data_IF_996243065264
#
_entry.id   IF_996243065264
#
_cell.length_a   1.000
_cell.length_b   1.000
_cell.length_c   1.000
_cell.angle_alpha   90.00
_cell.angle_beta   90.00
_cell.angle_gamma   90.00
#
_symmetry.space_group_name_H-M   'P 1'
#
loop_
_entity.id
_entity.type
_entity.pdbx_description
1 polymer ?
#
# COMPACT_ATOMS: atom_id res chain seq x y z
N UNK A 1 36.06 5.76 33.61
CA UNK A 1 35.32 6.42 33.58
C UNK A 1 34.91 5.03 32.88
N UNK A 2 33.51 4.21 33.07
CA UNK A 2 32.52 3.08 32.65
C UNK A 2 32.25 3.28 30.19
N UNK A 3 33.26 2.69 29.76
CA UNK A 3 32.67 2.47 28.94
C UNK A 3 31.50 2.27 28.43
N UNK A 4 30.55 3.01 27.60
CA UNK A 4 29.06 2.36 27.09
C UNK A 4 29.46 1.34 26.62
N UNK A 5 28.58 0.10 26.90
CA UNK A 5 28.59 -1.05 26.20
C UNK A 5 28.63 -1.06 24.51
N UNK A 6 28.93 -1.80 24.11
CA UNK A 6 29.39 -2.21 22.37
C UNK A 6 27.77 -1.95 21.95
N UNK A 7 26.90 -3.24 22.52
CA UNK A 7 25.75 -3.19 22.10
C UNK A 7 24.95 -2.44 22.38
N UNK A 8 24.92 -1.18 22.96
CA UNK A 8 24.03 -0.02 23.06
C UNK A 8 24.87 0.96 21.66
N UNK A 9 25.75 1.24 21.27
CA UNK A 9 26.73 1.85 20.50
C UNK A 9 25.20 1.15 18.57
N UNK A 10 25.68 0.16 18.74
CA UNK A 10 25.42 -0.93 18.00
C UNK A 10 23.63 -0.38 17.46
N UNK A 11 23.01 -0.76 18.61
CA UNK A 11 21.56 -0.38 18.67
C UNK A 11 21.43 1.04 18.19
N UNK A 12 22.07 2.32 18.46
CA UNK A 12 22.29 3.33 18.35
C UNK A 12 22.52 4.00 16.90
N UNK A 13 23.20 2.98 16.37
CA UNK A 13 24.18 3.18 14.70
C UNK A 13 22.49 2.28 13.69
N UNK A 14 22.32 1.51 14.44
CA UNK A 14 21.25 0.81 13.41
C UNK A 14 20.23 1.58 13.72
N UNK A 15 19.33 2.30 14.48
CA UNK A 15 18.55 3.35 14.62
C UNK A 15 18.96 4.93 13.59
N UNK A 16 20.35 5.05 13.59
CA UNK A 16 20.38 5.89 12.69
C UNK A 16 20.99 5.68 11.25
N UNK A 17 20.55 4.07 11.04
CA UNK A 17 21.21 3.99 9.14
C UNK A 17 19.77 3.15 8.92
N UNK A 18 18.82 2.50 10.18
CA UNK A 18 17.57 1.94 9.45
C UNK A 18 16.61 3.08 9.19
N UNK A 19 16.07 3.09 7.48
CA UNK A 19 14.90 3.54 7.72
C UNK A 19 14.51 2.60 5.93
N UNK A 20 13.89 1.98 6.21
CA UNK A 20 13.37 1.01 5.25
C UNK A 20 12.78 2.19 4.14
N UNK A 21 13.32 2.66 2.95
CA UNK A 21 13.13 3.60 1.78
C UNK A 21 12.68 2.84 0.71
N UNK A 22 12.96 1.55 0.53
CA UNK A 22 12.70 0.86 -0.71
C UNK A 22 12.20 -0.86 -0.31
N UNK A 23 11.74 -1.14 -1.39
CA UNK A 23 11.22 -2.27 -1.21
C UNK A 23 12.36 -3.51 -0.74
N UNK A 24 11.79 -4.43 0.70
CA UNK A 24 12.63 -5.49 1.05
C UNK A 24 12.83 -6.60 -0.19
N UNK A 25 13.47 -7.02 -0.93
CA UNK A 25 13.04 -7.97 -1.76
C UNK A 25 12.31 -9.26 -0.97
N UNK A 26 11.78 -10.16 -1.51
CA UNK A 26 11.24 -11.33 -0.94
C UNK A 26 10.15 -11.48 0.52
N UNK A 27 9.96 -10.20 0.99
CA UNK A 27 9.09 -10.25 1.99
C UNK A 27 7.58 -9.48 1.49
N UNK A 28 6.89 -10.25 0.87
CA UNK A 28 5.54 -10.21 0.86
C UNK A 28 4.57 -9.42 1.36
N UNK A 29 4.54 -9.36 2.75
CA UNK A 29 3.99 -8.47 3.59
C UNK A 29 3.18 -7.23 3.55
N UNK A 30 2.05 -7.63 3.07
CA UNK A 30 1.07 -6.32 2.67
C UNK A 30 1.31 -5.08 3.02
N UNK A 31 1.52 -5.05 4.93
CA UNK A 31 1.44 -4.02 5.50
C UNK A 31 2.63 -3.21 4.90
N UNK A 32 3.98 -4.11 4.65
CA UNK A 32 4.97 -3.54 4.28
C UNK A 32 5.36 -3.14 3.01
N UNK A 33 4.41 -3.60 2.02
CA UNK A 33 4.60 -3.23 0.78
C UNK A 33 3.61 -1.91 0.49
N UNK A 34 2.73 -1.91 1.56
CA UNK A 34 1.77 -0.14 1.50
C UNK A 34 2.80 0.49 1.88
N UNK A 35 3.50 0.48 3.37
CA UNK A 35 4.30 1.56 3.98
C UNK A 35 5.07 1.83 3.07
N UNK A 36 5.66 1.59 1.81
CA UNK A 36 6.31 1.52 1.06
C UNK A 36 6.04 1.83 -0.05
N UNK A 37 4.99 1.91 -0.50
CA UNK A 37 3.92 2.49 -1.84
C UNK A 37 3.57 3.79 -1.05
N UNK A 38 2.94 4.15 0.07
CA UNK A 38 2.80 5.32 0.35
C UNK A 38 3.56 6.00 1.33
N UNK A 39 3.39 7.51 1.64
CA UNK A 39 4.39 7.83 2.10
C UNK A 39 3.93 8.06 3.73
N UNK A 40 3.48 7.28 4.65
CA UNK A 40 2.98 7.03 5.74
C UNK A 40 3.39 8.18 7.05
N UNK A 41 2.31 8.67 8.07
CA UNK A 41 3.52 9.60 8.59
C UNK A 41 4.24 9.10 9.58
N UNK A 42 4.12 7.57 10.01
CA UNK A 42 4.77 6.43 10.50
C UNK A 42 6.33 6.50 9.99
N UNK A 43 6.33 5.96 8.35
CA UNK A 43 7.75 6.30 7.61
C UNK A 43 8.56 7.68 8.08
N UNK A 44 7.67 8.52 8.14
CA UNK A 44 8.17 10.08 7.98
C UNK A 44 8.44 10.84 9.49
N UNK A 45 8.36 9.44 10.55
CA UNK A 45 8.51 9.99 11.82
C UNK A 45 9.68 9.20 11.98
N UNK A 46 10.05 7.90 11.61
CA UNK A 46 11.24 6.90 11.56
C UNK A 46 11.99 7.22 10.82
N UNK A 47 11.94 8.38 9.90
CA UNK A 47 13.40 8.91 8.60
C UNK A 47 14.08 10.36 9.43
N UNK A 48 12.65 10.57 10.19
CA UNK A 48 13.06 12.24 10.79
C UNK A 48 13.88 11.43 12.37
N UNK A 49 13.66 10.34 12.79
CA UNK A 49 14.20 10.22 13.99
C UNK A 49 15.99 9.89 13.43
N UNK A 50 15.88 9.04 12.07
CA UNK A 50 17.07 8.37 11.84
C UNK A 50 18.30 9.49 11.65
N UNK A 51 18.03 10.85 11.26
CA UNK A 51 18.16 11.99 10.89
C UNK A 51 18.58 12.61 11.96
N UNK A 52 17.61 12.63 13.35
CA UNK A 52 17.66 13.56 14.43
C UNK A 52 19.39 12.51 14.70
N UNK A 53 19.35 11.09 15.09
CA UNK A 53 20.09 10.31 15.60
C UNK A 53 21.14 10.19 14.97
N UNK A 54 21.42 10.26 13.14
CA UNK A 54 22.80 10.79 12.61
C UNK A 54 23.04 12.01 13.42
N UNK A 55 22.45 12.98 13.24
CA UNK A 55 23.42 14.09 13.63
C UNK A 55 24.06 14.22 15.27
N UNK A 56 22.96 13.65 15.97
CA UNK A 56 23.60 13.85 16.97
C UNK A 56 24.66 13.16 17.34
N UNK A 57 24.61 11.87 16.49
CA UNK A 57 25.94 10.91 16.38
C UNK A 57 27.20 11.63 15.97
N UNK A 58 27.06 11.97 15.03
CA UNK A 58 28.16 13.14 14.14
C UNK A 58 28.60 13.99 15.02
N UNK A 59 27.84 14.56 16.38
CA UNK A 59 28.22 15.81 16.91
C UNK A 59 29.37 14.99 18.26
N UNK A 60 28.87 13.64 18.57
CA UNK A 60 29.80 12.94 19.68
C UNK A 60 30.90 12.30 18.95
N UNK A 61 31.07 12.14 17.43
CA UNK A 61 32.39 11.25 17.57
C UNK A 61 32.83 11.25 15.80
N UNK A 62 33.55 12.87 15.72
CA UNK A 62 34.26 12.94 14.20
C UNK A 62 34.42 12.02 13.18
N UNK A 63 34.74 10.63 13.41
CA UNK A 63 35.37 9.57 12.66
C UNK A 63 34.37 8.79 12.19
N UNK A 64 32.91 9.09 12.72
CA UNK A 64 31.47 8.48 12.04
C UNK A 64 31.03 9.62 11.24
N UNK A 65 31.10 10.87 11.02
CA UNK A 65 30.67 11.55 10.16
C UNK A 65 30.80 11.29 8.84
N UNK A 66 32.16 10.77 8.11
CA UNK A 66 31.78 10.01 6.58
C UNK A 66 30.87 9.12 6.68
N UNK A 67 31.03 7.90 7.34
CA UNK A 67 29.95 6.97 7.08
C UNK A 67 28.65 7.45 7.18
N UNK A 68 28.32 7.72 8.45
CA UNK A 68 26.79 8.67 8.54
C UNK A 68 26.27 9.57 7.39
N UNK A 69 27.20 10.33 7.10
CA UNK A 69 27.14 11.13 5.79
C UNK A 69 26.34 10.45 4.82
N UNK A 70 26.79 8.97 4.60
CA UNK A 70 26.45 8.26 3.53
C UNK A 70 24.96 7.76 3.43
N UNK A 71 24.30 8.24 5.08
CA UNK A 71 22.57 7.71 5.08
C UNK A 71 21.89 8.84 5.17
N UNK A 72 22.51 10.66 5.02
CA UNK A 72 21.80 11.45 5.33
C UNK A 72 21.09 11.76 3.44
N UNK A 73 19.91 12.87 3.48
CA UNK A 73 19.56 13.23 2.68
C UNK A 73 18.53 11.92 1.26
N UNK A 74 19.09 10.89 1.93
CA UNK A 74 17.88 9.48 1.72
C UNK A 74 16.61 9.71 0.90
N UNK A 75 15.87 10.47 1.32
CA UNK A 75 14.42 10.62 1.31
C UNK A 75 13.99 12.19 1.20
N UNK A 76 13.64 12.40 0.00
CA UNK A 76 12.66 14.17 0.12
C UNK A 76 11.44 14.31 -0.78
N UNK A 77 10.57 14.94 -0.30
CA UNK A 77 9.75 15.41 -0.69
C UNK A 77 9.61 16.70 -1.32
N UNK A 78 8.99 16.28 -2.46
CA UNK A 78 9.17 17.94 -3.37
C UNK A 78 7.77 18.61 -3.06
N UNK A 79 7.84 19.96 -2.80
CA UNK A 79 6.54 20.51 -3.12
C UNK A 79 7.00 22.04 -3.52
N UNK A 80 5.95 22.37 -3.92
CA UNK A 80 5.73 23.56 -4.91
C UNK A 80 6.13 25.04 -3.80
N UNK A 81 6.00 24.79 -2.05
CA UNK A 81 6.34 25.41 -1.01
C UNK A 81 7.69 25.65 -0.64
N UNK A 82 8.46 24.12 -0.78
CA UNK A 82 9.74 24.33 0.03
C UNK A 82 10.71 23.64 -1.01
N UNK A 83 11.81 24.75 -2.01
CA UNK A 83 12.30 24.55 -3.42
C UNK A 83 13.19 23.39 -2.89
N UNK A 84 14.54 23.22 -1.47
CA UNK A 84 15.28 22.61 -1.25
C UNK A 84 14.81 21.74 -0.19
N UNK A 85 13.63 20.97 -0.40
CA UNK A 85 13.10 20.41 0.28
C UNK A 85 12.22 20.58 1.74
N UNK A 86 11.47 19.62 2.37
CA UNK A 86 11.01 20.21 3.32
C UNK A 86 11.77 20.00 4.57
N UNK A 87 12.30 19.16 5.23
CA UNK A 87 13.52 19.30 6.36
C UNK A 87 13.99 17.77 6.39
N UNK A 88 15.61 18.16 6.52
CA UNK A 88 16.60 18.86 6.67
C UNK A 88 16.20 19.82 4.96
N UNK A 89 17.03 21.04 4.65
CA UNK A 89 17.38 20.68 3.52
C UNK A 89 18.21 19.96 2.72
N UNK A 90 17.98 19.80 1.50
CA UNK A 90 18.37 18.80 1.25
C UNK A 90 19.99 19.13 0.23
N UNK A 91 21.02 18.74 0.79
CA UNK A 91 22.29 18.99 0.32
C UNK A 91 22.95 18.38 -1.07
N UNK A 92 22.42 17.13 -0.53
CA UNK A 92 22.94 16.02 -1.69
C UNK A 92 22.06 15.18 -2.26
N UNK A 93 21.94 16.02 -3.32
CA UNK A 93 20.53 15.27 -4.61
C UNK A 93 21.03 14.29 -4.85
N UNK A 94 22.64 13.90 -4.95
CA UNK A 94 22.99 12.66 -5.82
C UNK A 94 23.06 11.45 -4.65
N UNK A 95 22.34 11.75 -3.60
CA UNK A 95 22.58 10.77 -2.40
C UNK A 95 20.83 10.32 -2.25
N UNK A 96 19.61 10.94 -2.96
CA UNK A 96 18.47 10.96 -2.95
C UNK A 96 18.22 9.45 -3.40
N UNK A 97 17.40 8.54 -2.29
CA UNK A 97 17.08 7.20 -2.69
C UNK A 97 15.06 7.20 -3.20
N UNK A 98 14.37 7.89 -2.25
CA UNK A 98 13.24 8.04 -2.50
C UNK A 98 12.82 9.35 -2.60
N UNK A 99 12.17 9.63 -3.72
CA UNK A 99 11.42 10.65 -4.19
C UNK A 99 9.96 10.74 -4.22
N UNK A 100 9.01 11.44 -3.27
CA UNK A 100 8.09 11.64 -3.37
C UNK A 100 7.61 13.31 -3.79
N UNK A 101 6.61 13.16 -4.94
CA UNK A 101 6.16 14.49 -5.19
C UNK A 101 4.81 15.23 -4.33
N UNK A 102 4.10 16.13 -4.53
CA UNK A 102 3.13 16.81 -4.48
C UNK A 102 1.85 16.14 -3.09
N UNK A 103 2.30 14.58 -3.09
CA UNK A 103 0.94 13.89 -2.72
C UNK A 103 0.20 14.66 -1.95
N UNK A 104 -0.86 14.56 -1.26
CA UNK A 104 -2.08 15.30 -0.56
C UNK A 104 -2.06 14.32 0.76
N UNK A 105 -0.88 14.33 1.37
CA UNK A 105 -1.01 12.92 2.45
C UNK A 105 -1.27 14.21 3.78
N UNK A 106 -2.19 13.92 4.14
CA UNK A 106 -3.01 14.72 5.86
C UNK A 106 -2.08 13.79 6.96
N UNK A 107 -0.72 14.54 7.33
CA UNK A 107 -0.45 13.89 8.52
C UNK A 107 -1.45 14.85 9.78
N UNK A 108 -1.80 14.28 10.92
CA UNK A 108 -2.66 14.35 11.80
C UNK A 108 -1.63 15.20 12.87
N UNK A 109 -0.63 14.79 12.93
CA UNK A 109 0.36 14.39 14.07
C UNK A 109 1.24 15.25 13.28
N UNK A 110 1.74 16.36 13.88
CA UNK A 110 2.84 17.51 13.29
C UNK A 110 4.02 17.01 12.86
N UNK A 111 4.35 15.96 12.56
CA UNK A 111 5.43 14.97 12.01
C UNK A 111 5.91 16.05 11.05
N UNK A 112 4.91 16.45 10.22
CA UNK A 112 4.80 17.36 8.79
C UNK A 112 4.21 18.81 9.19
N UNK A 113 4.97 19.49 8.72
CA UNK A 113 3.87 20.77 8.77
C UNK A 113 2.58 20.64 8.61
N UNK A 114 1.53 20.64 9.54
CA UNK A 114 -0.04 20.03 9.33
C UNK A 114 -0.48 20.48 7.79
N UNK A 115 -1.09 19.37 7.07
CA UNK A 115 -1.73 19.82 6.34
C UNK A 115 -2.58 20.94 6.47
N UNK A 116 -2.98 21.17 7.68
CA UNK A 116 -3.75 22.74 8.25
C UNK A 116 -3.12 24.02 7.48
N UNK A 117 -1.32 24.03 7.78
CA UNK A 117 -0.24 24.96 6.78
C UNK A 117 -0.44 24.58 5.46
N UNK A 118 -0.51 23.27 4.84
CA UNK A 118 -0.82 23.58 3.53
C UNK A 118 -2.07 23.71 3.21
N UNK A 119 -3.59 24.09 3.56
CA UNK A 119 -4.89 24.21 3.58
C UNK A 119 -4.78 25.52 4.01
N UNK A 120 -4.41 26.25 4.81
CA UNK A 120 -4.01 27.60 5.11
C UNK A 120 -3.13 27.91 3.95
N UNK A 121 -2.15 27.70 2.86
CA UNK A 121 -1.35 28.20 2.03
C UNK A 121 -2.02 27.50 0.68
N UNK A 122 -3.48 26.37 1.01
CA UNK A 122 -4.02 26.61 -0.42
C UNK A 122 -5.22 27.57 -0.65
N UNK A 123 -5.48 27.90 0.73
CA UNK A 123 -6.38 29.23 1.07
C UNK A 123 -5.45 30.70 0.51
N UNK A 124 -4.47 30.57 0.81
CA UNK A 124 -3.50 31.74 1.00
C UNK A 124 -2.08 31.99 0.45
N UNK A 125 -2.08 30.72 -0.31
CA UNK A 125 -0.87 30.55 -0.82
C UNK A 125 0.15 31.61 -1.50
N UNK A 126 0.99 30.92 -1.69
CA UNK A 126 2.16 31.75 -2.70
C UNK A 126 1.52 32.16 -4.04
N UNK A 127 1.59 33.07 -4.22
CA UNK A 127 1.04 33.50 -6.20
C UNK A 127 1.29 32.28 -6.72
N UNK A 128 0.13 31.79 -7.75
CA UNK A 128 0.47 31.16 -9.29
C UNK A 128 1.91 31.20 -9.67
N UNK A 129 2.20 32.55 -9.47
CA UNK A 129 3.83 32.53 -10.01
C UNK A 129 5.14 32.25 -8.78
N UNK A 130 4.63 32.34 -7.68
CA UNK A 130 5.75 32.03 -7.21
C UNK A 130 6.00 30.66 -6.77
N UNK A 131 4.65 30.01 -6.76
CA UNK A 131 4.45 28.33 -7.17
C UNK A 131 5.50 28.40 -8.39
N UNK A 132 5.01 28.91 -9.35
CA UNK A 132 5.95 28.30 -10.56
C UNK A 132 6.96 28.27 -10.48
N UNK A 133 7.52 29.86 -10.03
CA UNK A 133 9.04 29.99 -9.84
C UNK A 133 9.64 28.68 -8.80
N UNK A 134 8.75 28.61 -8.06
CA UNK A 134 9.44 26.82 -7.29
C UNK A 134 9.17 25.62 -7.73
N UNK A 135 8.40 25.58 -8.51
CA UNK A 135 8.62 24.48 -9.92
C UNK A 135 9.91 24.35 -10.43
N UNK A 136 10.25 25.44 -11.05
CA UNK A 136 10.85 25.63 -12.11
C UNK A 136 12.25 26.03 -11.32
N UNK A 137 12.66 26.20 -10.23
CA UNK A 137 13.98 26.09 -9.60
C UNK A 137 14.07 24.46 -8.58
N UNK A 138 12.75 23.83 -8.96
CA UNK A 138 13.23 22.23 -8.31
C UNK A 138 13.55 21.56 -9.82
N UNK A 139 12.68 22.25 -10.87
CA UNK A 139 13.35 21.85 -12.21
C UNK A 139 14.41 21.53 -12.79
N UNK A 140 14.90 22.82 -12.57
CA UNK A 140 16.69 23.38 -13.48
C UNK A 140 17.24 23.11 -12.56
N UNK A 141 17.44 23.51 -11.43
CA UNK A 141 18.52 23.07 -10.07
C UNK A 141 18.76 21.49 -9.14
N UNK A 142 17.34 20.88 -9.37
CA UNK A 142 17.30 19.95 -7.92
C UNK A 142 17.04 18.67 -9.17
N UNK A 143 16.44 18.53 -9.70
CA UNK A 143 16.06 17.30 -10.11
C UNK A 143 17.70 16.54 -11.70
N UNK A 144 18.20 17.68 -11.94
CA UNK A 144 19.20 17.03 -12.96
C UNK A 144 20.40 16.53 -12.06
N UNK A 145 20.09 16.61 -10.43
CA UNK A 145 21.40 16.65 -9.71
C UNK A 145 20.90 14.68 -9.00
N UNK A 146 19.98 14.43 -9.16
CA UNK A 146 19.44 13.03 -8.69
C UNK A 146 20.46 12.07 -9.98
N UNK A 147 21.04 11.34 -9.01
CA UNK A 147 22.01 10.18 -9.39
C UNK A 147 21.09 8.65 -9.43
N UNK A 148 21.75 7.89 -10.40
CA UNK A 148 21.70 6.75 -9.85
C UNK A 148 21.26 5.80 -8.79
N UNK A 149 20.79 6.58 -7.91
CA UNK A 149 20.71 6.41 -6.31
C UNK A 149 19.42 6.58 -6.29
N UNK A 150 18.65 7.31 -7.15
CA UNK A 150 17.09 7.35 -7.08
C UNK A 150 16.64 5.93 -7.37
N UNK A 151 15.69 5.22 -6.67
CA UNK A 151 15.42 4.16 -6.79
C UNK A 151 13.49 4.19 -6.80
N UNK A 152 13.07 5.20 -6.43
CA UNK A 152 11.62 5.54 -5.99
C UNK A 152 11.49 6.23 -6.04
N UNK A 153 10.06 6.77 -6.96
CA UNK A 153 9.59 7.71 -7.49
C UNK A 153 7.77 7.45 -7.14
N UNK A 154 7.71 8.53 -5.86
CA UNK A 154 6.03 8.21 -5.41
C UNK A 154 5.31 9.99 -5.82
N UNK A 155 4.30 9.61 -6.71
CA UNK A 155 3.29 10.53 -7.01
C UNK A 155 3.90 11.85 -7.88
N UNK A 156 4.70 11.62 -8.65
CA UNK A 156 5.21 12.54 -9.44
C UNK A 156 5.01 14.35 -9.52
N UNK A 157 3.68 14.03 -10.03
CA UNK A 157 2.87 15.26 -9.74
C UNK A 157 3.24 16.09 -11.67
N UNK A 158 3.66 17.37 -11.36
CA UNK A 158 4.18 18.26 -12.08
C UNK A 158 5.32 17.75 -12.47
N UNK A 159 6.31 17.06 -12.21
CA UNK A 159 7.57 16.90 -12.13
C UNK A 159 7.85 15.59 -13.33
N UNK A 160 6.76 14.71 -13.56
CA UNK A 160 6.48 13.09 -14.22
C UNK A 160 7.26 13.06 -15.31
N UNK A 161 7.51 14.29 -16.11
CA UNK A 161 8.27 14.18 -17.42
C UNK A 161 10.09 14.74 -16.97
N UNK A 162 10.26 15.32 -16.53
CA UNK A 162 11.32 15.72 -15.72
C UNK A 162 12.11 14.70 -15.22
N UNK A 163 11.51 13.93 -14.30
CA UNK A 163 12.08 12.58 -13.73
C UNK A 163 11.93 11.21 -14.40
N UNK A 164 11.20 11.56 -15.60
CA UNK A 164 10.97 9.85 -16.97
C UNK A 164 12.75 10.41 -17.36
N UNK A 165 13.86 10.80 -17.11
CA UNK A 165 15.04 10.92 -17.48
C UNK A 165 15.80 9.82 -16.48
N UNK A 166 15.31 9.14 -15.42
CA UNK A 166 15.78 8.26 -14.43
C UNK A 166 15.34 6.89 -15.12
N UNK A 167 16.27 6.05 -15.60
CA UNK A 167 15.54 4.72 -15.67
C UNK A 167 16.07 3.34 -15.05
N UNK A 168 16.90 3.40 -13.84
CA UNK A 168 16.99 2.77 -13.03
C UNK A 168 16.41 2.67 -11.79
N UNK A 169 15.34 3.30 -12.28
CA UNK A 169 13.78 2.81 -10.94
C UNK A 169 12.98 1.68 -10.90
N UNK A 170 13.27 1.63 -9.65
CA UNK A 170 12.48 0.00 -8.87
C UNK A 170 11.43 0.30 -8.32
N UNK A 171 10.86 1.47 -7.93
CA UNK A 171 9.43 1.70 -7.40
C UNK A 171 9.03 2.96 -7.87
N UNK A 172 7.67 2.64 -8.39
CA UNK A 172 6.80 3.93 -9.20
C UNK A 172 5.68 3.77 -8.91
N UNK A 173 5.23 5.06 -8.29
CA UNK A 173 3.58 4.95 -7.52
C UNK A 173 3.07 6.57 -8.60
N UNK A 174 2.40 6.17 -9.27
CA UNK A 174 2.31 7.28 -10.63
C UNK A 174 0.54 7.51 -10.25
N UNK A 175 0.11 8.76 -9.55
CA UNK A 175 -0.57 8.87 -8.94
C UNK A 175 -1.91 9.78 -10.76
N UNK A 176 -0.66 10.03 -11.39
CA UNK A 176 -1.80 10.71 -12.33
C UNK A 176 -2.53 10.03 -13.14
N UNK A 177 -3.88 10.43 -12.89
CA UNK A 177 -4.62 9.92 -14.69
C UNK A 177 -4.30 9.97 -15.82
N UNK A 178 -4.10 9.29 -16.32
CA UNK A 178 -3.01 8.59 -17.69
C UNK A 178 -4.54 9.79 -18.63
N UNK A 179 -4.37 10.74 -18.86
CA UNK A 179 -4.90 11.20 -19.16
C UNK A 179 -4.42 11.02 -21.18
N UNK A 180 -3.26 10.79 -21.65
CA UNK A 180 -2.79 10.03 -22.84
C UNK A 180 -3.26 8.56 -22.96
N UNK A 181 -3.64 8.23 -24.24
CA UNK A 181 -3.24 6.97 -24.67
C UNK A 181 -2.92 5.79 -23.05
N UNK A 182 -3.49 5.09 -22.79
CA UNK A 182 -3.12 4.03 -21.70
C UNK A 182 -1.79 3.20 -22.59
N UNK A 183 -2.30 2.69 -23.90
CA UNK A 183 -1.50 1.85 -24.47
C UNK A 183 0.07 2.25 -25.08
N UNK A 184 -0.21 3.67 -25.21
CA UNK A 184 0.63 4.28 -25.45
C UNK A 184 2.08 4.35 -23.83
N UNK A 185 1.41 5.14 -23.48
CA UNK A 185 1.80 5.12 -21.60
C UNK A 185 2.40 3.89 -21.03
N UNK A 186 1.33 2.88 -21.38
CA UNK A 186 2.07 1.35 -20.42
C UNK A 186 3.21 1.25 -21.03
N UNK A 187 3.37 1.17 -22.28
CA UNK A 187 4.49 0.23 -23.41
C UNK A 187 5.76 1.40 -23.55
N UNK A 188 5.84 2.86 -22.69
CA UNK A 188 6.68 3.60 -23.00
C UNK A 188 7.16 2.85 -21.20
N UNK A 189 6.43 2.64 -20.07
CA UNK A 189 6.84 2.41 -19.11
C UNK A 189 7.62 1.54 -19.10
N UNK A 190 6.79 0.24 -19.82
CA UNK A 190 7.82 -1.65 -19.56
C UNK A 190 9.10 -0.78 -20.66
N UNK A 191 9.02 -0.38 -21.44
CA UNK A 191 10.09 -0.49 -22.53
C UNK A 191 11.28 0.50 -21.59
N UNK A 192 11.11 1.42 -20.51
CA UNK A 192 11.93 2.34 -20.19
C UNK A 192 12.18 1.79 -18.52
N UNK A 193 10.95 1.34 -17.88
CA UNK A 193 11.81 0.84 -16.18
C UNK A 193 11.82 -0.41 -16.52
N UNK A 194 12.87 -0.58 -17.29
CA UNK A 194 13.32 -2.67 -17.14
C UNK A 194 13.91 -3.05 -15.85
N UNK A 195 14.14 -1.87 -15.02
CA UNK A 195 14.56 -2.78 -13.60
C UNK A 195 12.98 -2.57 -12.59
N UNK A 196 12.08 -2.62 -13.04
CA UNK A 196 10.56 -2.02 -12.14
C UNK A 196 10.23 -3.39 -11.15
N UNK A 197 10.55 -3.11 -9.89
CA UNK A 197 9.65 -4.29 -9.33
C UNK A 197 8.44 -4.04 -8.45
N UNK A 198 8.15 -3.00 -8.45
CA UNK A 198 6.79 -2.41 -7.68
C UNK A 198 6.25 -0.99 -8.35
N UNK A 199 5.05 -1.67 -9.20
CA UNK A 199 4.47 -0.79 -9.50
C UNK A 199 2.87 -0.33 -9.14
N UNK A 200 2.71 0.93 -8.81
CA UNK A 200 1.20 1.48 -8.54
C UNK A 200 0.72 2.64 -9.48
N UNK A 201 -0.35 2.38 -10.34
CA UNK A 201 -0.62 2.98 -11.48
C UNK A 201 -2.58 3.37 -11.35
N UNK A 202 -2.73 4.53 -11.51
CA UNK A 202 -4.00 4.55 -12.03
C UNK A 202 -4.22 4.46 -13.63
N UNK A 203 -5.29 4.02 -14.27
CA UNK A 203 -5.40 3.60 -15.52
C UNK A 203 -7.36 3.74 -15.42
N UNK A 204 -7.32 4.43 -16.52
CA UNK A 204 -9.25 4.48 -16.58
C UNK A 204 -9.79 3.05 -17.06
N UNK A 205 -8.49 1.81 -17.85
CA UNK A 205 -9.29 0.87 -18.14
C UNK A 205 -7.94 -0.35 -18.25
N UNK A 206 -8.22 -1.32 -17.86
CA UNK A 206 -7.27 -2.60 -18.31
C UNK A 206 -7.08 -2.90 -19.52
N UNK A 207 -8.26 -2.28 -21.03
CA UNK A 207 -8.19 -2.68 -22.21
C UNK A 207 -6.76 -2.06 -22.61
N UNK A 208 -6.67 -2.59 -23.13
CA UNK A 208 -4.90 -1.76 -23.39
C UNK A 208 -5.02 -2.77 -25.16
N UNK A 209 -5.70 -2.13 -25.93
CA UNK A 209 -5.62 -2.96 -27.67
C UNK A 209 -4.29 -2.47 -28.16
N UNK A 210 -3.74 -4.26 -28.33
CA UNK A 210 -2.35 -3.89 -29.64
C UNK A 210 -1.27 -3.52 -28.51
N UNK A 211 -1.53 -3.47 -27.09
CA UNK A 211 -0.16 -2.82 -26.39
C UNK A 211 0.63 -4.48 -26.01
N UNK A 212 1.55 -4.40 -26.01
CA UNK A 212 2.62 -5.71 -25.32
C UNK A 212 3.22 -4.66 -23.86
N UNK A 213 2.86 -4.94 -23.13
CA UNK A 213 3.02 -4.81 -21.77
C UNK A 213 4.12 -5.91 -21.16
N UNK A 214 5.27 -5.28 -21.26
CA UNK A 214 6.60 -6.68 -20.56
C UNK A 214 7.13 -5.63 -19.38
N UNK A 215 7.07 -6.84 -18.05
CA UNK A 215 7.53 -6.17 -16.89
C UNK A 215 7.92 -7.35 -16.38
N UNK A 216 9.70 -8.03 -17.11
CA UNK A 216 10.26 -8.59 -16.67
C UNK A 216 10.24 -9.30 -15.02
N UNK A 217 10.82 -8.28 -14.00
CA UNK A 217 10.94 -7.91 -12.75
C UNK A 217 9.85 -7.43 -12.08
N UNK A 218 8.85 -7.16 -12.50
CA UNK A 218 7.97 -6.63 -11.59
C UNK A 218 7.08 -8.07 -10.58
N UNK A 219 7.42 -7.96 -9.95
CA UNK A 219 7.14 -8.69 -8.59
C UNK A 219 5.73 -7.76 -7.87
N UNK A 220 4.87 -6.85 -7.75
CA UNK A 220 4.01 -6.06 -6.82
C UNK A 220 3.73 -4.93 -8.17
N UNK A 221 2.30 -5.21 -8.34
CA UNK A 221 1.63 -4.67 -8.42
C UNK A 221 -0.10 -4.01 -7.92
N UNK A 222 -0.06 -2.62 -8.47
CA UNK A 222 -1.04 -2.12 -7.37
C UNK A 222 -1.51 -1.41 -8.75
N UNK A 223 -3.53 -1.56 -9.23
CA UNK A 223 -4.21 -0.76 -10.20
C UNK A 223 -5.34 -0.39 -9.68
N UNK A 224 -5.50 1.11 -9.59
CA UNK A 224 -6.68 1.76 -9.45
C UNK A 224 -7.31 2.27 -10.55
N UNK A 225 -8.62 1.45 -10.77
CA UNK A 225 -9.21 2.48 -11.83
C UNK A 225 -10.05 3.71 -11.69
N UNK A 226 -9.56 4.46 -12.34
CA UNK A 226 -10.05 6.24 -12.95
C UNK A 226 -11.06 6.48 -13.70
N UNK A 227 -12.33 6.52 -13.06
CA UNK A 227 -13.35 6.41 -13.80
C UNK A 227 -13.82 8.25 -14.12
N UNK A 228 -13.32 8.71 -15.52
CA UNK A 228 -13.37 9.99 -15.60
C UNK A 228 -13.60 9.99 -17.06
N UNK A 229 -13.73 8.99 -18.15
CA UNK A 229 -13.60 9.15 -19.27
C UNK A 229 -14.38 7.92 -19.59
N UNK A 230 -15.29 8.55 -20.47
CA UNK A 230 -16.39 7.42 -21.32
C UNK A 230 -15.77 7.12 -22.89
N UNK A 231 -14.69 5.91 -22.46
CA UNK A 231 -14.15 5.63 -23.27
C UNK A 231 -15.00 4.86 -24.02
N UNK A 232 -15.71 4.60 -25.14
CA UNK A 232 -16.24 3.28 -25.91
C UNK A 232 -15.97 2.42 -25.50
N UNK A 233 -16.60 1.21 -24.82
CA UNK A 233 -16.16 -0.06 -25.07
C UNK A 233 -15.95 -1.02 -26.37
N UNK A 234 -15.48 -1.64 -26.45
CA UNK A 234 -15.29 -2.68 -27.73
C UNK A 234 -16.46 -3.28 -27.28
N UNK A 235 -17.62 -3.72 -27.87
CA UNK A 235 -18.90 -5.01 -28.02
C UNK A 235 -18.77 -5.54 -28.99
N UNK A 236 -18.26 -6.63 -28.65
CA UNK A 236 -17.70 -7.63 -28.24
C UNK A 236 -16.58 -7.62 -27.51
N UNK A 237 -16.38 -7.77 -26.17
CA UNK A 237 -14.83 -7.53 -25.77
C UNK A 237 -13.60 -9.31 -26.39
N UNK A 238 -13.39 -9.01 -27.08
CA UNK A 238 -12.44 -10.17 -27.55
C UNK A 238 -11.19 -10.25 -26.60
N UNK A 239 -10.53 -11.41 -26.69
CA UNK A 239 -9.33 -11.50 -25.77
C UNK A 239 -7.75 -10.81 -26.62
N UNK A 240 -8.30 -10.44 -27.91
CA UNK A 240 -7.14 -9.72 -28.50
C UNK A 240 -7.53 -7.97 -28.54
N UNK A 241 -8.32 -7.63 -27.86
CA UNK A 241 -8.54 -6.13 -27.18
C UNK A 241 -7.89 -6.38 -26.18
N UNK A 242 -7.78 -7.06 -25.00
CA UNK A 242 -6.86 -6.72 -23.83
C UNK A 242 -5.54 -6.06 -23.95
N UNK A 243 -4.82 -6.48 -24.83
CA UNK A 243 -3.34 -5.92 -24.61
C UNK A 243 -2.94 -7.64 -23.95
N UNK A 244 -1.52 -7.80 -23.97
CA UNK A 244 -0.74 -8.61 -23.54
C UNK A 244 0.25 -8.33 -22.40
N UNK A 245 -0.49 -8.55 -21.14
CA UNK A 245 0.45 -8.53 -20.30
C UNK A 245 1.47 -9.65 -19.71
N UNK A 246 2.89 -9.71 -19.91
CA UNK A 246 3.62 -10.23 -19.37
C UNK A 246 4.56 -10.17 -18.13
N UNK A 247 3.88 -10.59 -17.31
CA UNK A 247 4.36 -10.01 -15.54
C UNK A 247 4.80 -11.50 -15.18
N UNK A 248 6.30 -11.82 -15.61
CA UNK A 248 6.30 -13.62 -15.38
C UNK A 248 6.91 -13.53 -13.61
N UNK A 249 7.20 -12.20 -13.18
CA UNK A 249 7.55 -12.23 -11.63
C UNK A 249 6.23 -12.06 -10.79
N UNK A 250 5.07 -11.61 -11.50
CA UNK A 250 4.52 -10.99 -10.57
C UNK A 250 3.67 -11.95 -9.72
N UNK A 251 3.80 -12.06 -8.18
CA UNK A 251 3.13 -12.23 -7.02
C UNK A 251 2.30 -11.25 -6.05
N UNK A 252 1.89 -10.21 -6.33
CA UNK A 252 1.70 -9.53 -5.06
C UNK A 252 0.76 -8.20 -6.44
N UNK A 253 -0.56 -8.90 -6.15
CA UNK A 253 -1.76 -7.83 -6.87
C UNK A 253 -2.52 -7.30 -6.15
N UNK A 254 -2.55 -5.98 -6.34
CA UNK A 254 -3.75 -5.25 -5.36
C UNK A 254 -4.61 -4.33 -6.77
N UNK A 255 -5.83 -4.29 -6.77
CA UNK A 255 -7.27 -3.82 -7.23
C UNK A 255 -7.69 -2.93 -7.02
N UNK A 256 -8.42 -1.58 -7.19
CA UNK A 256 -9.32 -1.13 -7.05
C UNK A 256 -9.77 -0.29 -8.14
N UNK A 257 -10.84 0.21 -7.26
CA UNK A 257 -11.64 1.10 -8.69
C UNK A 257 -12.81 2.39 -8.20
N UNK A 258 -12.70 3.27 -7.92
CA UNK A 258 -13.28 4.49 -7.65
C UNK A 258 -14.56 4.09 -8.52
N UNK A 259 -14.96 3.73 -9.46
CA UNK A 259 -16.40 4.05 -10.26
C UNK A 259 -16.35 2.47 -10.58
N UNK A 260 -16.64 1.11 -10.10
CA UNK A 260 -16.24 -0.17 -10.33
C UNK A 260 -17.89 0.01 -11.57
N UNK A 261 -18.15 -0.76 -12.84
CA UNK A 261 -18.60 -0.63 -14.14
C UNK A 261 -18.78 -2.41 -13.58
N UNK A 262 -19.62 -3.41 -14.14
CA UNK A 262 -19.43 -4.90 -14.07
C UNK A 262 -18.39 -4.91 -15.49
N UNK A 263 -18.30 -4.03 -16.47
CA UNK A 263 -17.40 -4.27 -17.68
C UNK A 263 -16.06 -4.41 -17.15
N UNK A 264 -15.65 -3.43 -16.33
CA UNK A 264 -14.58 -3.40 -15.53
C UNK A 264 -13.81 -4.94 -14.31
N UNK A 265 -15.11 -5.26 -14.46
CA UNK A 265 -14.74 -6.50 -13.97
C UNK A 265 -14.36 -7.91 -14.81
N UNK A 266 -15.27 -7.83 -15.76
CA UNK A 266 -14.90 -8.60 -17.00
C UNK A 266 -13.35 -8.67 -17.74
N UNK A 267 -13.34 -7.32 -17.64
CA UNK A 267 -11.78 -6.96 -17.74
C UNK A 267 -10.91 -7.33 -16.76
N UNK A 268 -11.00 -7.30 -15.94
CA UNK A 268 -10.06 -7.46 -14.75
C UNK A 268 -9.78 -9.08 -14.73
N UNK A 269 -11.06 -10.04 -14.97
CA UNK A 269 -11.17 -11.54 -15.27
C UNK A 269 -10.10 -12.03 -16.07
N UNK A 270 -10.19 -10.96 -17.87
CA UNK A 270 -9.46 -11.53 -18.62
C UNK A 270 -8.11 -11.13 -18.27
N UNK A 271 -7.76 -10.01 -17.89
CA UNK A 271 -6.21 -9.50 -17.07
C UNK A 271 -6.09 -10.90 -16.18
N UNK A 272 -6.72 -11.18 -15.28
CA UNK A 272 -6.77 -12.60 -14.46
C UNK A 272 -6.16 -14.04 -15.34
N UNK A 273 -6.76 -14.07 -16.31
CA UNK A 273 -5.76 -15.01 -17.42
C UNK A 273 -4.74 -15.18 -17.68
N UNK A 274 -4.26 -13.91 -18.22
CA UNK A 274 -2.70 -13.63 -18.46
C UNK A 274 -1.96 -13.95 -17.29
N UNK A 275 -2.09 -13.00 -16.11
CA UNK A 275 -1.19 -13.07 -14.93
C UNK A 275 -1.32 -14.07 -13.73
N UNK A 276 -2.35 -13.94 -13.69
CA UNK A 276 -2.77 -14.66 -12.48
C UNK A 276 -1.62 -16.18 -11.66
N UNK A 277 -1.18 -17.26 -12.85
CA UNK A 277 -0.93 -18.13 -12.55
C UNK A 277 0.19 -17.55 -11.59
N UNK A 278 1.37 -16.54 -11.52
CA UNK A 278 2.24 -16.34 -10.34
C UNK A 278 1.89 -15.67 -9.37
N UNK A 279 0.99 -15.16 -9.49
CA UNK A 279 -0.35 -14.74 -8.61
C UNK A 279 -0.25 -15.38 -6.90
N UNK A 280 0.32 -14.58 -6.04
CA UNK A 280 0.47 -15.69 -4.47
C UNK A 280 -0.33 -15.10 -3.52
N UNK A 281 -0.33 -13.59 -3.57
CA UNK A 281 -0.83 -12.22 -2.61
C UNK A 281 -1.88 -11.39 -3.61
N UNK A 282 -3.19 -11.57 -3.52
CA UNK A 282 -4.70 -11.03 -4.07
C UNK A 282 -4.90 -9.57 -2.93
N UNK A 283 -5.21 -8.30 -3.38
CA UNK A 283 -5.76 -7.80 -2.76
C UNK A 283 -6.80 -7.23 -3.16
N UNK A 284 -8.07 -6.49 -2.88
CA UNK A 284 -9.36 -5.59 -3.02
C UNK A 284 -9.13 -4.06 -2.28
N UNK A 285 -8.72 -3.20 -3.33
CA UNK A 285 -8.62 -2.01 -2.79
C UNK A 285 -10.17 -1.57 -2.00
N UNK A 286 -9.73 -0.39 -1.77
CA UNK A 286 -10.87 0.41 -0.53
C UNK A 286 -12.26 0.50 -1.13
N UNK A 287 -12.04 1.18 -2.47
CA UNK A 287 -13.23 1.40 -3.50
C UNK A 287 -13.86 0.76 -3.37
N UNK A 288 -13.63 -0.21 -3.58
CA UNK A 288 -14.29 -1.86 -4.60
C UNK A 288 -15.15 -2.70 -3.30
N UNK A 289 -14.30 -3.01 -2.16
CA UNK A 289 -14.67 -3.05 -0.99
C UNK A 289 -15.80 -2.71 -0.45
N UNK A 290 -16.30 -1.56 -0.94
CA UNK A 290 -17.55 -0.89 -0.08
C UNK A 290 -18.38 -0.97 -1.29
N UNK A 291 -18.10 -1.64 -2.36
CA UNK A 291 -19.66 -1.88 -3.49
C UNK A 291 -19.70 -3.36 -3.40
N UNK A 292 -20.67 -3.92 -3.01
CA UNK A 292 -21.30 -5.33 -3.12
C UNK A 292 -21.86 -5.99 -4.31
N UNK A 293 -22.42 -4.86 -4.88
CA UNK A 293 -22.63 -5.59 -6.48
C UNK A 293 -21.50 -5.92 -6.96
N UNK A 294 -20.63 -5.45 -6.70
CA UNK A 294 -19.13 -5.54 -7.89
C UNK A 294 -18.87 -6.79 -7.34
N UNK A 295 -18.36 -7.11 -5.90
CA UNK A 295 -17.44 -8.08 -5.75
C UNK A 295 -18.41 -9.32 -5.63
N UNK A 296 -19.30 -9.72 -6.12
CA UNK A 296 -20.33 -11.00 -6.05
C UNK A 296 -19.90 -11.05 -8.01
N UNK A 297 -19.76 -9.91 -8.93
CA UNK A 297 -19.39 -10.47 -10.01
C UNK A 297 -17.82 -10.60 -9.99
N UNK A 298 -17.07 -9.99 -9.22
CA UNK A 298 -15.64 -10.44 -9.34
C UNK A 298 -15.28 -11.65 -9.16
N UNK A 299 -16.26 -12.83 -7.83
CA UNK A 299 -15.61 -14.29 -7.15
C UNK A 299 -16.55 -14.55 -8.26
N UNK A 300 -16.36 -15.18 -9.59
CA UNK A 300 -17.20 -16.56 -9.96
C UNK A 300 -16.83 -17.44 -9.64
N UNK A 301 -17.27 -18.56 -9.87
CA UNK A 301 -16.80 -20.08 -9.85
C UNK A 301 -15.35 -20.43 -10.24
N UNK A 302 -14.70 -19.65 -11.52
CA UNK A 302 -13.72 -20.09 -12.10
C UNK A 302 -12.48 -18.73 -11.56
N UNK A 303 -12.73 -18.31 -10.25
CA UNK A 303 -11.86 -17.25 -9.86
C UNK A 303 -10.74 -18.02 -9.60
N UNK A 304 -10.38 -19.48 -8.70
CA UNK A 304 -9.36 -20.14 -8.23
C UNK A 304 -8.38 -20.60 -9.19
N UNK A 305 -9.56 -20.76 -10.49
CA UNK A 305 -8.94 -21.61 -11.76
C UNK A 305 -7.36 -20.19 -12.21
N UNK A 306 -8.17 -19.32 -12.37
CA UNK A 306 -7.63 -17.61 -12.78
C UNK A 306 -6.31 -17.67 -11.86
N UNK A 307 -6.36 -17.68 -10.55
CA UNK A 307 -5.13 -17.65 -9.28
C UNK A 307 -4.63 -19.07 -8.56
N UNK A 308 -4.38 -19.55 -9.55
CA UNK A 308 -4.23 -21.10 -8.87
C UNK A 308 -3.03 -21.18 -7.54
N UNK A 309 -2.32 -20.22 -7.89
CA UNK A 309 -0.65 -20.33 -7.18
C UNK A 309 -1.53 -19.03 -5.84
N UNK A 310 -3.06 -19.01 -5.47
CA UNK A 310 -3.12 -17.80 -4.38
C UNK A 310 -3.08 -18.45 -3.11
N UNK A 311 -2.24 -17.74 -2.46
CA UNK A 311 -2.29 -17.86 -1.00
C UNK A 311 -2.49 -16.94 -0.06
N UNK A 312 -2.74 -16.25 -0.41
CA UNK A 312 -3.03 -14.99 0.51
C UNK A 312 -4.30 -14.07 -0.33
N UNK A 313 -4.98 -13.62 0.60
CA UNK A 313 -6.34 -13.18 -0.24
C UNK A 313 -6.70 -11.87 1.33
N UNK A 314 -7.05 -10.79 0.47
CA UNK A 314 -7.34 -9.65 1.17
C UNK A 314 -8.68 -9.00 0.30
N UNK A 315 -9.71 -9.31 0.98
CA UNK A 315 -10.69 -8.59 1.07
C UNK A 315 -11.74 -8.74 2.30
N UNK A 316 -13.10 -8.04 2.00
CA UNK A 316 -14.00 -7.74 3.37
C UNK A 316 -14.76 -9.07 3.31
N UNK A 317 -15.19 -9.11 4.58
CA UNK A 317 -16.18 -10.58 4.94
C UNK A 317 -17.04 -10.77 4.63
N UNK A 318 -17.63 -9.36 3.97
CA UNK A 318 -18.64 -9.84 2.96
C UNK A 318 -18.50 -10.46 1.56
N UNK A 319 -17.19 -9.68 1.46
CA UNK A 319 -16.91 -11.05 0.13
C UNK A 319 -15.95 -12.33 0.00
N UNK A 320 -15.73 -12.60 1.24
CA UNK A 320 -15.04 -14.06 1.97
C UNK A 320 -16.23 -14.84 1.81
N UNK A 321 -17.60 -13.84 2.09
CA UNK A 321 -18.70 -15.02 2.48
C UNK A 321 -19.02 -15.76 0.68
N UNK A 322 -18.78 -14.58 -0.25
CA UNK A 322 -19.07 -14.77 -1.73
C UNK A 322 -18.21 -15.62 -2.70
N UNK A 323 -16.91 -16.23 -1.60
CA UNK A 323 -16.13 -16.24 -2.42
C UNK A 323 -15.90 -18.07 -2.92
N UNK A 324 -16.84 -18.35 -4.18
CA UNK A 324 -16.54 -19.68 -4.60
C UNK A 324 -16.31 -20.59 -3.92
N UNK A 325 -16.74 -22.02 -4.52
CA UNK A 325 -16.13 -23.21 -3.68
C UNK A 325 -15.15 -23.87 -4.20
N UNK A 326 -14.36 -24.27 -3.49
CA UNK A 326 -13.05 -24.70 -4.36
C UNK A 326 -13.80 -26.01 -4.87
N UNK A 327 -13.19 -26.77 -6.20
CA UNK A 327 -13.23 -27.87 -6.62
C UNK A 327 -12.57 -29.07 -5.21
N UNK A 328 -13.61 -30.10 -4.98
CA UNK A 328 -12.92 -31.18 -4.32
C UNK A 328 -11.74 -31.78 -4.53
N UNK A 329 -11.15 -31.50 -5.48
CA UNK A 329 -9.89 -31.62 -6.39
C UNK A 329 -8.76 -30.59 -5.85
N UNK A 330 -9.30 -29.65 -5.31
CA UNK A 330 -8.02 -29.00 -4.82
C UNK A 330 -7.26 -28.61 -3.76
N UNK A 331 -6.53 -29.20 -2.85
CA UNK A 331 -5.86 -28.75 -1.85
C UNK A 331 -5.93 -27.20 -1.80
N UNK A 332 -6.76 -27.57 -0.38
CA UNK A 332 -7.03 -25.61 0.08
C UNK A 332 -5.80 -25.66 0.98
N UNK A 333 -4.82 -24.55 0.86
CA UNK A 333 -4.15 -24.05 1.90
C UNK A 333 -4.85 -23.76 2.99
N UNK A 334 -4.15 -23.71 4.30
CA UNK A 334 -4.46 -22.82 5.59
C UNK A 334 -4.68 -21.02 5.18
N UNK A 335 -5.75 -21.17 5.77
CA UNK A 335 -6.02 -19.19 5.37
C UNK A 335 -5.28 -18.37 6.33
N UNK A 336 -4.49 -17.25 5.51
CA UNK A 336 -3.99 -16.07 6.08
C UNK A 336 -4.70 -14.75 5.95
N UNK A 337 -5.56 -14.28 6.67
CA UNK A 337 -6.07 -13.04 6.27
C UNK A 337 -5.50 -11.63 7.03
N UNK A 338 -5.60 -10.80 6.19
CA UNK A 338 -5.07 -9.43 6.90
C UNK A 338 -6.16 -8.97 7.58
N UNK A 339 -5.96 -7.80 8.55
CA UNK A 339 -6.76 -7.19 9.29
C UNK A 339 -6.45 -5.43 9.47
N UNK A 340 -6.70 -5.14 8.52
CA UNK A 340 -6.48 -3.27 8.20
C UNK A 340 -7.15 -2.68 9.23
N UNK A 341 -7.15 -2.62 10.13
CA UNK A 341 -7.81 -1.78 11.04
C UNK A 341 -7.28 -0.12 11.21
N UNK A 342 -6.01 -0.04 10.35
CA UNK A 342 -5.49 1.43 10.33
C UNK A 342 -6.59 2.35 10.06
N UNK A 343 -8.01 2.65 9.36
CA UNK A 343 -9.21 3.12 9.05
C UNK A 343 -9.60 3.76 10.14
N UNK A 344 -9.73 2.84 11.12
CA UNK A 344 -10.37 2.75 12.65
C UNK A 344 -9.87 4.03 13.35
N UNK A 345 -8.64 3.67 13.58
CA UNK A 345 -7.97 4.81 14.15
C UNK A 345 -6.97 5.82 13.30
N UNK A 346 -7.09 6.16 12.33
CA UNK A 346 -6.64 6.59 11.54
C UNK A 346 -7.43 8.62 12.07
N UNK A 347 -8.69 8.56 12.50
CA UNK A 347 -9.07 10.25 12.75
C UNK A 347 -8.77 10.03 14.16
N UNK A 348 -9.30 9.29 15.23
CA UNK A 348 -9.07 9.68 16.16
C UNK A 348 -7.39 8.71 17.39
N UNK A 349 -6.68 8.10 16.45
CA UNK A 349 -5.78 7.39 16.91
C UNK A 349 -6.22 5.91 18.04
N UNK A 350 -5.28 5.12 18.12
CA UNK A 350 -5.79 3.97 18.96
C UNK A 350 -6.22 4.49 20.06
N UNK A 351 -6.94 3.84 20.84
CA UNK A 351 -7.10 4.10 22.34
C UNK A 351 -5.83 3.52 23.13
N UNK A 352 -5.59 4.37 24.13
CA UNK A 352 -4.29 4.29 25.16
C UNK A 352 -3.95 2.77 25.60
N UNK A 353 -4.89 2.67 26.06
CA UNK A 353 -5.58 1.29 26.51
C UNK A 353 -5.00 -0.02 25.58
N UNK A 354 -5.50 0.19 24.05
CA UNK A 354 -5.02 -0.57 23.17
C UNK A 354 -3.60 -0.85 23.32
N UNK A 355 -3.28 0.15 22.75
CA UNK A 355 -1.55 1.04 22.98
C UNK A 355 -0.35 0.29 23.65
N UNK A 356 -1.03 -0.37 24.98
CA UNK A 356 -0.67 -0.97 26.04
C UNK A 356 -0.19 -1.75 25.71
N UNK A 357 -1.84 -2.84 25.26
CA UNK A 357 -1.84 -4.35 25.09
C UNK A 357 -1.79 -5.30 23.93
N UNK A 358 -1.23 -4.12 22.90
CA UNK A 358 -1.12 -4.70 21.58
C UNK A 358 0.50 -4.77 21.87
N UNK A 359 0.77 -6.09 21.20
CA UNK A 359 2.35 -6.72 21.81
C UNK A 359 2.89 -5.55 21.06
N UNK A 360 4.13 -5.24 21.43
CA UNK A 360 5.20 -4.24 21.07
C UNK A 360 5.45 -4.38 19.14
N UNK A 361 5.69 -5.49 18.80
CA UNK A 361 6.00 -5.48 17.50
C UNK A 361 4.99 -5.26 16.59
N UNK A 362 3.51 -5.03 17.31
CA UNK A 362 2.15 -4.82 16.22
C UNK A 362 2.30 -3.04 16.31
N UNK A 363 2.64 -2.46 14.90
CA UNK A 363 2.39 -0.96 14.95
C UNK A 363 1.30 -0.59 14.85
N UNK A 364 0.93 0.53 15.69
CA UNK A 364 -0.61 0.88 15.90
C UNK A 364 -1.02 1.20 14.67
N UNK A 365 -2.38 0.44 14.82
CA UNK A 365 -2.94 1.02 13.35
C UNK A 365 -3.00 -0.22 12.11
N UNK A 366 -1.67 -1.41 12.77
CA UNK A 366 -1.74 -2.65 11.56
C UNK A 366 -2.00 -3.82 12.43
N UNK A 367 -3.13 -4.19 12.61
CA UNK A 367 -2.87 -5.78 12.94
C UNK A 367 -2.51 -6.87 12.26
N UNK A 368 -1.48 -7.55 11.94
CA UNK A 368 -0.95 -7.63 11.25
C UNK A 368 -1.42 -9.18 10.95
N UNK A 369 -0.38 -10.02 9.93
CA UNK A 369 -0.74 -11.06 9.07
C UNK A 369 -1.37 -12.25 10.42
N UNK A 370 -2.50 -13.10 10.17
CA UNK A 370 -3.50 -13.52 11.06
C UNK A 370 -3.29 -14.87 10.04
N UNK A 371 -3.61 -16.15 10.60
CA UNK A 371 -3.18 -17.50 10.43
C UNK A 371 -4.17 -17.90 10.63
N UNK A 372 -5.11 -18.71 9.92
CA UNK A 372 -6.49 -19.98 10.41
C UNK A 372 -5.94 -20.89 10.22
N UNK A 373 -6.36 -22.12 11.58
CA UNK A 373 -6.04 -23.15 11.60
C UNK A 373 -6.90 -24.37 10.59
N UNK A 374 -7.46 -23.54 9.59
CA UNK A 374 -9.02 -24.19 8.48
C UNK A 374 -8.27 -23.61 7.35
N UNK A 375 -9.51 -24.43 6.25
CA UNK A 375 -9.33 -24.49 5.06
C UNK A 375 -10.19 -23.09 4.70
N UNK A 376 -10.26 -22.79 3.22
CA UNK A 376 -11.05 -21.62 2.98
C UNK A 376 -12.39 -22.15 2.83
N UNK A 377 -12.72 -23.34 2.93
CA UNK A 377 -14.67 -24.14 2.50
C UNK A 377 -14.56 -23.97 4.08
N UNK A 378 -14.12 -24.37 4.96
CA UNK A 378 -14.39 -24.80 6.53
C UNK A 378 -14.59 -23.26 6.86
N UNK A 379 -13.99 -22.47 6.89
CA UNK A 379 -14.16 -20.84 7.32
C UNK A 379 -15.34 -20.69 6.71
N UNK A 380 -15.40 -20.84 5.55
CA UNK A 380 -16.91 -20.01 4.64
C UNK A 380 -17.82 -20.54 5.23
N UNK A 381 -18.21 -21.99 5.10
CA UNK A 381 -18.86 -22.93 5.48
C UNK A 381 -19.53 -22.45 7.47
N UNK A 382 -18.24 -22.14 7.79
CA UNK A 382 -18.81 -21.46 9.17
C UNK A 382 -19.30 -20.38 8.90
N UNK A 383 -18.99 -19.03 8.84
CA UNK A 383 -19.18 -18.15 8.22
C UNK A 383 -21.28 -17.93 7.79
N UNK A 384 -21.46 -18.96 6.91
CA UNK A 384 -22.15 -19.13 6.72
C UNK A 384 -23.31 -19.98 7.43
N UNK A 385 -22.98 -20.93 8.59
CA UNK A 385 -23.58 -21.53 9.78
C UNK A 385 -24.10 -20.38 10.52
N UNK A 386 -22.91 -19.39 10.89
CA UNK A 386 -23.50 -18.43 11.95
C UNK A 386 -24.35 -17.05 11.22
N UNK A 387 -24.05 -17.30 10.21
CA UNK A 387 -24.77 -16.08 9.18
C UNK A 387 -26.65 -16.35 8.64
N UNK A 388 -26.44 -17.98 9.01
CA UNK A 388 -27.96 -18.45 8.76
C UNK A 388 -28.84 -18.16 10.13
N UNK A 389 -27.97 -18.06 11.05
CA UNK A 389 -28.63 -18.20 12.54
C UNK A 389 -29.34 -16.84 12.50
N UNK A 390 -30.63 -16.58 12.14
CA UNK A 390 -31.46 -15.51 11.97
C UNK A 390 -31.19 -14.42 12.77
N UNK A 391 -30.60 -14.25 14.20
CA UNK A 391 -30.39 -14.00 15.23
C UNK A 391 -29.57 -12.68 15.48
N UNK A 392 -28.18 -13.08 14.75
CA UNK A 392 -27.11 -12.29 14.39
C UNK A 392 -26.75 -11.47 13.07
N UNK A 393 -27.63 -12.08 12.24
CA UNK A 393 -26.99 -11.91 10.80
C UNK A 393 -27.22 -10.20 10.12
N UNK A 394 -28.80 -9.91 10.66
CA UNK A 394 -29.33 -9.25 10.24
C UNK A 394 -29.54 -7.28 10.92
N UNK A 395 -29.27 -8.08 12.21
CA UNK A 395 -28.89 -6.46 13.34
C UNK A 395 -27.16 -6.07 13.01
N UNK A 396 -26.45 -6.81 13.53
CA UNK A 396 -24.93 -6.64 13.52
C UNK A 396 -24.46 -6.21 12.25
N UNK A 397 -24.96 -7.06 10.91
CA UNK A 397 -23.95 -6.71 9.94
C UNK A 397 -25.15 -5.56 9.03
N UNK A 398 -26.53 -5.24 9.81
CA UNK A 398 -26.88 -4.02 9.29
C UNK A 398 -26.75 -2.78 10.05
N UNK A 399 -26.48 -2.64 11.54
CA UNK A 399 -26.45 -1.61 12.34
C UNK A 399 -25.55 -1.26 13.19
N UNK A 400 -24.19 -2.36 12.67
CA UNK A 400 -22.82 -2.25 13.82
C UNK A 400 -21.69 -2.22 12.59
N UNK A 401 -21.05 -0.66 12.43
CA UNK A 401 -20.09 -0.36 12.54
C UNK A 401 -18.84 -0.56 11.07
N UNK A 402 -18.35 0.65 10.78
CA UNK A 402 -18.10 1.13 9.30
C UNK A 402 -16.67 0.43 9.25
N UNK A 403 -16.12 -0.60 9.83
CA UNK A 403 -15.29 -1.70 9.25
C UNK A 403 -15.24 -2.97 9.05
N UNK A 404 -14.94 -3.92 8.66
CA UNK A 404 -15.26 -4.60 8.31
C UNK A 404 -13.84 -5.95 9.26
N UNK A 405 -12.94 -5.00 9.83
CA UNK A 405 -12.05 -5.47 10.58
C UNK A 405 -12.83 -6.39 11.79
N UNK A 406 -13.35 -5.19 12.81
CA UNK A 406 -14.23 -5.95 13.75
C UNK A 406 -15.07 -6.82 13.41
N UNK A 407 -15.83 -7.10 12.70
CA UNK A 407 -16.70 -8.10 12.25
C UNK A 407 -16.01 -9.73 11.43
N UNK A 408 -14.79 -9.08 11.34
CA UNK A 408 -13.48 -10.44 11.08
C UNK A 408 -13.44 -10.94 12.67
N UNK A 409 -12.72 -10.29 13.62
CA UNK A 409 -12.71 -10.76 15.02
C UNK A 409 -13.76 -11.04 15.16
N UNK A 410 -14.50 -10.62 15.42
CA UNK A 410 -15.76 -11.54 16.05
C UNK A 410 -16.54 -12.54 14.77
N UNK A 411 -16.58 -12.74 14.05
CA UNK A 411 -16.56 -13.99 13.22
C UNK A 411 -15.52 -14.83 13.85
N UNK A 412 -14.02 -14.53 13.77
CA UNK A 412 -13.00 -15.28 14.47
C UNK A 412 -13.10 -15.61 15.70
N UNK A 413 -13.95 -15.06 16.78
CA UNK A 413 -14.37 -15.82 17.87
C UNK A 413 -15.59 -16.24 18.05
N UNK A 414 -16.56 -15.97 17.24
CA UNK A 414 -17.90 -17.24 17.37
C UNK A 414 -17.11 -18.59 16.33
N UNK A 415 -16.02 -18.46 15.12
CA UNK A 415 -15.89 -19.73 14.69
C UNK A 415 -14.76 -20.54 15.34
N UNK A 416 -14.57 -19.57 16.79
CA UNK A 416 -13.59 -20.68 18.03
C UNK A 416 -11.97 -20.84 17.20
N UNK A 417 -11.49 -19.87 16.47
CA UNK A 417 -10.33 -20.00 15.37
C UNK A 417 -9.50 -19.80 16.63
N UNK A 418 -8.76 -20.67 16.73
CA UNK A 418 -7.04 -20.40 17.59
C UNK A 418 -6.14 -19.08 16.68
N UNK A 419 -6.62 -18.46 16.86
CA UNK A 419 -6.16 -16.91 16.09
C UNK A 419 -4.46 -17.28 16.52
N UNK A 420 -3.89 -17.08 15.23
CA UNK A 420 -2.50 -16.88 16.08
C UNK A 420 -1.92 -16.12 14.93
N UNK A 421 -0.93 -15.31 15.34
CA UNK A 421 0.06 -14.01 14.60
C UNK A 421 0.98 -14.96 13.72
N UNK A 422 1.62 -14.05 13.26
CA UNK A 422 3.02 -14.44 11.94
C UNK A 422 3.23 -15.58 12.63
N UNK A 423 3.95 -15.60 14.00
CA UNK A 423 4.98 -15.91 14.50
C UNK A 423 3.99 -17.43 15.21
N UNK A 424 2.92 -17.31 14.87
CA UNK A 424 2.17 -18.45 15.86
C UNK A 424 1.25 -18.56 17.44
N UNK A 425 1.72 -17.26 17.64
CA UNK A 425 0.84 -16.75 19.11
C UNK A 425 -0.26 -16.45 18.80
N UNK A 426 -0.86 -17.41 19.92
CA UNK A 426 -2.45 -17.11 20.06
C UNK A 426 -2.79 -15.72 20.83
N UNK A 427 -3.78 -15.55 19.64
CA UNK A 427 -4.96 -14.35 20.23
C UNK A 427 -5.60 -14.70 21.42
N UNK A 428 -4.74 -13.34 22.56
CA UNK A 428 -5.76 -13.93 23.61
C UNK A 428 -7.30 -13.36 23.71
N UNK A 429 -7.66 -13.60 24.46
CA UNK A 429 -9.10 -13.34 24.49
C UNK A 429 -9.01 -11.71 25.37
N UNK A 430 -8.31 -11.66 26.06
CA UNK A 430 -8.12 -10.05 26.63
C UNK A 430 -7.65 -8.83 25.84
N UNK A 431 -7.40 -9.13 24.61
CA UNK A 431 -6.98 -8.79 23.31
C UNK A 431 -7.73 -8.24 22.51
N UNK A 432 -8.63 -8.98 22.74
CA UNK A 432 -10.22 -9.37 21.62
C UNK A 432 -11.06 -8.17 22.68
N UNK A 433 -11.25 -8.44 24.30
CA UNK A 433 -12.12 -7.71 24.59
C UNK A 433 -11.63 -6.17 25.03
N UNK A 434 -10.17 -5.78 24.75
CA UNK A 434 -9.89 -4.94 25.02
C UNK A 434 -10.34 -3.84 23.32
N UNK A 435 -10.16 -4.51 22.06
CA UNK A 435 -10.66 -4.20 20.73
C UNK A 435 -12.11 -3.70 20.75
N UNK A 436 -12.84 -5.23 21.45
CA UNK A 436 -14.34 -4.71 21.18
C UNK A 436 -15.25 -3.79 22.13
N UNK A 437 -14.04 -3.01 23.33
CA UNK A 437 -14.28 -2.29 24.63
C UNK A 437 -14.07 -1.03 23.62
N UNK A 438 -13.10 -0.84 23.15
CA UNK A 438 -12.77 0.40 22.46
C UNK A 438 -13.99 0.39 21.21
N UNK A 439 -13.80 -0.35 20.49
CA UNK A 439 -15.02 -0.12 19.32
C UNK A 439 -16.78 0.33 19.90
N UNK A 440 -16.68 -0.51 20.77
CA UNK A 440 -18.05 0.05 21.68
C UNK A 440 -17.99 1.12 22.17
N UNK A 441 -16.91 1.75 22.75
CA UNK A 441 -16.75 3.18 23.25
C UNK A 441 -16.55 4.22 21.99
N UNK A 442 -15.88 4.01 20.94
CA UNK A 442 -15.97 4.81 19.99
C UNK A 442 -17.41 5.39 19.55
N UNK A 443 -18.61 4.93 19.73
CA UNK A 443 -19.47 5.29 18.93
C UNK A 443 -19.71 6.88 20.05
N UNK A 444 -20.09 7.59 18.40
CA UNK A 444 -20.20 8.90 18.29
C UNK A 444 -21.24 9.23 19.64
#
# INVERSE_FOLDING_TARGET
>A
MERTPTEIWQRILRLAISCSLLPLHGDYDHVQIRTISEVTCSLFLEYKQSERTRTNLRLVCASWNEFLEQYSDRFVRLTPYVPDGYWPPVKRWDRVIRLEGPAGHTCKKRCWPAFSMMSLWATQGPDVEERKKTETLIRDKHLPLLGHRCKAIISPGPWKRDLESLDHIVLLNDDAIVASDPAVYLSTLSTKYTNLQHLQIYLPTLIVPGAHIEFPLLDTLSVTLATHIDFPLPNPLLPSHGGLWDLPKLRYLEFDSTDTRICDINMFRLFLTQVGRTITHFHLGKYLLERRDVTNTLFSDNFYDSVPSLAYLGVGMHDLSQLPRLSDDYYSPPITIFLNIYRMWWWEGPPRELAKHLPKRWPPGRLGEVRLEVTWEEFRDRIHYHGASRQYSTSLMRRSFWSGDIEILDVLHITGQGLMDRAGFPFDASIRESIVSIASKAKP
#
